data_IF_068850043483
#
_entry.id   IF_068850043483
#
_cell.length_a   1.000
_cell.length_b   1.000
_cell.length_c   1.000
_cell.angle_alpha   90.00
_cell.angle_beta   90.00
_cell.angle_gamma   90.00
#
_symmetry.space_group_name_H-M   'P 1'
#
loop_
_entity.id
_entity.type
_entity.pdbx_description
1 polymer ?
#
# COMPACT_ATOMS: atom_id res chain seq x y z
N UNK A 1 20.29 -2.80 -3.68
CA UNK A 1 19.98 -1.61 -2.98
C UNK A 1 20.51 -0.46 -4.22
N UNK A 2 21.63 -0.66 -5.06
CA UNK A 2 21.80 0.63 -5.46
C UNK A 2 21.79 1.07 -6.73
N UNK A 3 20.46 0.60 -7.35
CA UNK A 3 20.39 1.20 -8.66
C UNK A 3 18.95 2.10 -8.56
N UNK A 4 18.18 1.82 -7.00
CA UNK A 4 17.03 2.53 -6.64
C UNK A 4 17.63 3.93 -6.13
N UNK A 5 18.70 4.11 -5.66
CA UNK A 5 18.88 5.43 -5.03
C UNK A 5 19.95 6.13 -6.46
N UNK A 6 20.52 5.54 -7.16
CA UNK A 6 20.75 6.01 -8.22
C UNK A 6 19.90 6.77 -9.46
N UNK A 7 19.11 5.95 -9.36
CA UNK A 7 17.54 6.52 -10.09
C UNK A 7 16.99 7.57 -9.64
N UNK A 8 16.67 7.87 -8.23
CA UNK A 8 16.51 8.33 -7.33
C UNK A 8 17.44 10.22 -7.25
N UNK A 9 18.65 9.64 -7.32
CA UNK A 9 19.56 10.84 -7.35
C UNK A 9 19.45 11.46 -8.63
N UNK A 10 20.04 10.47 -9.68
CA UNK A 10 19.85 11.43 -10.97
C UNK A 10 18.61 12.04 -11.21
N UNK A 11 17.65 11.69 -10.90
CA UNK A 11 16.32 12.13 -11.46
C UNK A 11 16.27 13.60 -10.34
N UNK A 12 16.99 13.71 -9.30
CA UNK A 12 16.68 14.79 -8.00
C UNK A 12 17.85 15.92 -8.69
N UNK A 13 18.91 15.40 -9.66
CA UNK A 13 19.36 16.75 -10.30
C UNK A 13 19.00 17.22 -11.73
N UNK A 14 18.16 16.34 -12.44
CA UNK A 14 17.76 16.52 -13.23
C UNK A 14 16.51 17.68 -12.94
N UNK A 15 16.23 17.70 -11.93
CA UNK A 15 15.14 18.48 -11.48
C UNK A 15 15.37 19.94 -11.50
N UNK A 16 16.52 20.10 -10.83
CA UNK A 16 17.57 21.39 -10.19
C UNK A 16 17.84 22.24 -11.32
N UNK A 17 17.10 23.39 -11.49
CA UNK A 17 16.97 24.36 -12.60
C UNK A 17 16.50 24.17 -14.04
N UNK A 18 15.77 22.75 -13.89
CA UNK A 18 14.70 22.55 -14.66
C UNK A 18 12.86 23.19 -14.42
N UNK A 19 12.73 23.32 -15.64
CA UNK A 19 10.64 22.71 -15.55
C UNK A 19 10.59 21.95 -16.01
N UNK A 20 11.20 20.67 -15.25
CA UNK A 20 10.45 19.01 -15.71
C UNK A 20 9.39 18.20 -14.83
N UNK A 21 9.25 17.91 -15.35
CA UNK A 21 8.05 17.11 -14.16
C UNK A 21 8.86 16.14 -13.61
N UNK A 22 8.60 16.06 -11.89
CA UNK A 22 9.55 15.82 -10.91
C UNK A 22 9.71 14.37 -11.13
N UNK A 23 8.65 13.03 -11.46
CA UNK A 23 8.68 11.84 -12.46
C UNK A 23 8.81 11.90 -13.57
N UNK A 24 9.13 11.17 -14.61
CA UNK A 24 9.22 10.83 -15.49
C UNK A 24 8.40 9.05 -15.66
N UNK A 25 7.89 8.58 -16.47
CA UNK A 25 6.62 7.32 -16.42
C UNK A 25 7.70 6.64 -15.85
N UNK A 26 9.15 6.42 -15.80
CA UNK A 26 9.92 5.06 -15.68
C UNK A 26 9.92 5.10 -14.09
N UNK A 27 10.76 6.53 -13.56
CA UNK A 27 10.47 6.46 -12.37
C UNK A 27 9.18 6.94 -11.49
N UNK A 28 7.83 6.98 -11.74
CA UNK A 28 6.62 6.95 -11.63
C UNK A 28 6.68 5.53 -11.43
N UNK A 29 6.66 4.74 -12.46
CA UNK A 29 6.72 3.31 -12.47
C UNK A 29 6.74 2.70 -11.05
N UNK A 30 8.11 2.94 -11.31
CA UNK A 30 9.12 2.34 -9.88
C UNK A 30 8.28 2.78 -8.83
N UNK A 31 8.38 3.81 -8.59
CA UNK A 31 7.31 4.19 -7.45
C UNK A 31 6.03 3.83 -6.86
N UNK A 32 5.64 3.63 -8.01
CA UNK A 32 4.32 3.08 -7.74
C UNK A 32 4.50 1.38 -7.45
N UNK A 33 5.64 0.21 -8.51
CA UNK A 33 5.91 -0.50 -8.02
C UNK A 33 5.94 -0.71 -6.16
N UNK A 34 6.48 0.57 -6.06
CA UNK A 34 7.07 0.26 -4.15
C UNK A 34 6.05 0.59 -3.30
N UNK A 35 4.76 1.36 -3.16
CA UNK A 35 3.75 0.99 -2.93
C UNK A 35 3.09 0.14 -3.22
N UNK A 36 2.70 -0.56 -3.97
CA UNK A 36 2.41 -1.85 -4.28
C UNK A 36 3.09 -3.12 -3.70
N UNK A 37 4.42 -3.20 -3.60
CA UNK A 37 4.85 -4.14 -2.73
C UNK A 37 4.80 -3.61 -1.39
N UNK A 38 4.85 -2.31 -0.81
CA UNK A 38 4.03 -2.63 0.85
C UNK A 38 3.16 -3.20 1.30
N UNK A 39 2.28 -2.68 0.02
CA UNK A 39 0.82 -3.28 0.13
C UNK A 39 0.76 -4.24 0.28
N UNK A 40 1.17 -5.48 -1.00
CA UNK A 40 1.67 -7.09 -1.15
C UNK A 40 1.72 -7.63 0.40
N UNK A 41 3.02 -7.03 0.94
CA UNK A 41 3.50 -7.35 2.09
C UNK A 41 2.45 -6.94 3.77
N UNK A 42 1.71 -6.88 3.15
CA UNK A 42 0.78 -5.91 4.83
C UNK A 42 1.42 -4.91 5.35
N UNK A 43 2.67 -4.49 4.91
CA UNK A 43 3.13 -3.03 5.27
C UNK A 43 2.32 -2.22 5.19
N UNK A 44 2.62 -0.76 6.52
CA UNK A 44 2.12 0.23 6.83
C UNK A 44 2.90 1.13 5.82
N UNK A 45 2.02 2.04 4.66
CA UNK A 45 2.37 3.11 4.05
C UNK A 45 2.70 4.10 4.87
N UNK A 46 2.56 4.23 6.03
CA UNK A 46 2.82 5.82 6.68
C UNK A 46 4.00 5.36 7.20
N UNK A 47 4.65 4.16 7.18
CA UNK A 47 5.97 3.88 7.65
C UNK A 47 6.73 4.04 6.39
N UNK A 48 6.62 3.77 5.13
CA UNK A 48 7.34 4.27 3.91
C UNK A 48 7.34 5.71 4.12
N UNK A 49 6.08 6.36 3.91
CA UNK A 49 6.11 7.77 3.58
C UNK A 49 7.17 8.39 5.04
N UNK A 50 6.99 8.23 5.92
CA UNK A 50 8.09 8.37 7.23
C UNK A 50 9.42 8.38 6.64
N UNK A 51 9.83 6.88 6.16
CA UNK A 51 11.20 6.82 5.50
C UNK A 51 11.75 7.72 4.52
N UNK A 52 11.04 8.27 3.36
CA UNK A 52 10.79 9.03 2.52
C UNK A 52 11.11 10.37 3.09
N UNK A 53 10.39 10.80 3.70
CA UNK A 53 10.61 12.26 4.96
C UNK A 53 12.21 12.21 5.68
N UNK A 54 12.62 11.30 6.31
CA UNK A 54 13.63 11.19 6.48
C UNK A 54 14.78 11.07 6.00
N UNK A 55 14.64 10.21 5.17
CA UNK A 55 15.65 10.39 3.50
C UNK A 55 16.00 12.06 2.77
N UNK A 56 15.04 12.49 2.89
CA UNK A 56 14.74 14.13 2.00
C UNK A 56 15.26 15.15 3.01
N UNK A 57 15.08 14.91 4.51
CA UNK A 57 15.70 15.94 5.51
C UNK A 57 17.18 15.71 5.26
N UNK A 58 17.66 14.25 5.53
CA UNK A 58 19.15 13.73 5.67
C UNK A 58 19.91 14.42 4.27
N UNK A 59 18.94 14.18 3.30
CA UNK A 59 19.72 14.78 1.73
C UNK A 59 19.67 15.95 1.62
N UNK A 60 18.60 16.76 2.48
CA UNK A 60 18.65 18.26 2.70
C UNK A 60 20.18 18.61 3.53
N UNK A 61 19.74 18.36 4.62
CA UNK A 61 21.29 18.60 5.53
C UNK A 61 22.38 18.27 4.88
N UNK A 62 23.10 17.41 4.18
CA UNK A 62 23.81 16.93 3.63
C UNK A 62 24.23 18.14 2.50
N UNK A 63 23.60 18.41 1.71
CA UNK A 63 24.07 18.67 0.50
C UNK A 63 23.70 20.44 0.78
N UNK A 64 22.94 21.16 1.53
CA UNK A 64 22.76 22.13 2.03
C UNK A 64 24.12 23.16 2.62
N UNK A 65 24.86 21.61 3.72
CA UNK A 65 26.37 22.16 3.93
C UNK A 65 27.07 22.24 3.23
N UNK A 66 26.92 21.82 2.02
CA UNK A 66 28.25 20.96 0.73
C UNK A 66 28.40 22.53 0.20
N UNK A 67 27.07 23.01 -0.13
CA UNK A 67 26.62 24.14 -1.19
C UNK A 67 26.93 25.64 -0.44
N UNK A 68 26.72 25.99 1.28
CA UNK A 68 26.95 26.93 1.65
C UNK A 68 27.99 26.71 2.21
N UNK A 69 29.13 25.35 1.91
CA UNK A 69 30.80 25.58 1.71
C UNK A 69 31.33 25.89 0.73
N UNK A 70 31.14 25.84 -0.30
CA UNK A 70 31.38 26.22 -1.73
C UNK A 70 30.72 27.58 -2.23
N UNK A 71 29.83 28.06 -1.44
CA UNK A 71 29.42 29.74 -1.64
C UNK A 71 28.47 29.82 -2.57
N UNK A 72 27.57 28.85 -2.81
CA UNK A 72 26.42 28.75 -3.30
C UNK A 72 25.53 29.97 -2.98
N UNK A 73 24.64 31.04 -4.06
CA UNK A 73 23.72 31.95 -3.40
C UNK A 73 22.64 30.90 -2.72
N UNK A 74 21.86 32.26 -2.24
CA UNK A 74 20.58 31.91 -1.09
C UNK A 74 19.50 31.57 -2.42
N UNK A 75 19.44 31.76 -3.70
CA UNK A 75 18.64 31.66 -4.24
C UNK A 75 18.74 30.15 -4.97
N UNK A 76 20.23 29.69 -5.42
CA UNK A 76 19.82 28.07 -5.49
C UNK A 76 20.14 27.34 -4.48
N UNK A 77 19.77 27.61 -3.15
CA UNK A 77 19.67 27.08 -2.06
C UNK A 77 18.53 26.98 -2.12
N UNK A 78 17.40 27.67 -2.26
CA UNK A 78 16.16 28.01 -2.59
C UNK A 78 15.17 26.94 -3.37
N UNK A 79 16.02 27.03 -4.74
CA UNK A 79 15.65 26.27 -5.63
C UNK A 79 15.87 24.81 -5.20
N UNK A 80 17.03 24.71 -4.61
CA UNK A 80 17.55 23.42 -4.63
C UNK A 80 16.36 22.67 -3.09
N UNK A 81 16.08 23.43 -2.80
CA UNK A 81 14.79 23.26 -1.67
C UNK A 81 13.28 22.85 -2.34
N UNK A 82 12.90 23.93 -3.14
CA UNK A 82 12.08 23.15 -4.14
C UNK A 82 12.20 22.04 -4.77
N UNK A 83 13.09 21.74 -5.29
CA UNK A 83 13.46 20.78 -6.18
C UNK A 83 13.44 19.66 -5.10
N UNK A 84 13.62 19.32 -4.40
CA UNK A 84 13.71 18.18 -3.11
C UNK A 84 11.91 17.94 -2.89
N UNK A 85 11.51 19.23 -2.43
CA UNK A 85 10.10 18.80 -2.16
C UNK A 85 9.18 18.74 -3.18
N UNK A 86 9.27 19.24 -4.52
CA UNK A 86 8.35 18.83 -5.31
C UNK A 86 8.84 16.80 -5.27
N UNK A 87 10.24 16.91 -5.54
CA UNK A 87 10.12 15.42 -5.81
C UNK A 87 9.55 14.59 -4.78
N UNK A 88 9.85 14.82 -3.52
CA UNK A 88 9.27 13.47 -2.69
C UNK A 88 7.91 13.74 -2.25
N UNK A 89 7.31 14.94 -2.69
CA UNK A 89 5.59 14.77 -2.57
C UNK A 89 5.42 13.80 -3.73
N UNK A 90 5.82 13.86 -5.23
CA UNK A 90 5.14 13.11 -6.31
C UNK A 90 5.64 11.22 -6.12
N UNK A 91 7.07 11.24 -5.67
CA UNK A 91 7.14 9.54 -5.24
C UNK A 91 6.16 9.23 -4.28
N UNK A 92 5.69 10.29 -3.21
CA UNK A 92 5.01 9.59 -2.23
C UNK A 92 3.62 9.59 -2.85
N UNK A 93 3.26 10.91 -3.82
CA UNK A 93 1.74 10.60 -4.22
C UNK A 93 2.15 9.49 -5.33
N UNK A 94 2.81 8.73 -5.77
CA UNK A 94 2.83 7.70 -6.80
C UNK A 94 2.75 6.53 -5.74
N UNK A 95 4.03 6.08 -4.81
CA UNK A 95 3.61 5.43 -3.90
C UNK A 95 2.35 5.15 -2.75
N UNK A 96 1.77 6.03 -3.00
CA UNK A 96 0.38 5.83 -2.37
C UNK A 96 -1.14 5.38 -3.18
N UNK A 97 -0.56 5.58 -4.90
CA UNK A 97 -1.72 5.11 -5.95
C UNK A 97 -1.02 3.58 -5.74
N UNK A 98 0.18 3.31 -6.21
CA UNK A 98 0.65 2.03 -5.88
C UNK A 98 -0.11 0.76 -4.84
N UNK A 99 0.22 1.54 -3.63
CA UNK A 99 -0.41 1.03 -2.75
C UNK A 99 -1.68 0.88 -2.23
N UNK A 100 -2.99 1.76 -2.97
CA UNK A 100 -4.12 1.58 -2.77
C UNK A 100 -4.56 0.82 -4.38
N UNK A 101 -3.74 0.88 -5.15
CA UNK A 101 -4.42 0.03 -6.45
C UNK A 101 -4.19 -1.32 -6.18
N UNK A 102 -2.79 -1.91 -5.10
CA UNK A 102 -3.13 -3.15 -4.61
C UNK A 102 -4.29 -3.64 -3.98
N UNK A 103 -4.14 -2.74 -2.95
CA UNK A 103 -5.08 -2.83 -1.55
C UNK A 103 -6.48 -3.41 -2.26
N UNK A 104 -7.10 -2.33 -3.42
CA UNK A 104 -8.08 -2.71 -3.90
C UNK A 104 -8.39 -3.81 -4.42
N UNK A 105 -7.42 -4.27 -5.61
CA UNK A 105 -7.43 -6.16 -6.16
C UNK A 105 -7.38 -6.72 -5.31
N UNK A 106 -6.72 -6.33 -3.80
CA UNK A 106 -6.98 -8.06 -2.78
C UNK A 106 -8.37 -7.56 -2.76
N UNK A 107 -8.85 -6.63 -2.21
CA UNK A 107 -10.13 -6.43 -1.51
C UNK A 107 -11.66 -7.27 -2.38
N UNK A 108 -11.32 -6.66 -3.82
CA UNK A 108 -12.02 -7.74 -4.79
C UNK A 108 -11.97 -9.06 -5.16
N UNK A 109 -10.55 -9.54 -5.01
CA UNK A 109 -10.27 -10.86 -4.85
C UNK A 109 -10.83 -11.63 -3.53
N UNK A 110 -11.00 -10.74 -2.69
CA UNK A 110 -11.15 -11.65 -1.22
C UNK A 110 -13.30 -11.20 -1.23
N UNK A 111 -13.33 -10.66 -1.55
CA UNK A 111 -15.12 -10.25 -1.46
C UNK A 111 -15.35 -11.77 -2.98
N UNK A 112 -14.72 -11.53 -4.17
CA UNK A 112 -14.65 -12.82 -5.31
C UNK A 112 -15.07 -14.05 -4.33
N UNK A 113 -14.20 -14.52 -3.40
CA UNK A 113 -13.73 -15.59 -2.68
C UNK A 113 -14.86 -15.52 -1.53
N UNK A 114 -15.35 -14.59 -0.95
CA UNK A 114 -16.87 -15.14 0.00
C UNK A 114 -17.71 -15.36 -1.19
N UNK A 115 -17.70 -14.46 -2.08
CA UNK A 115 -19.28 -14.73 -2.94
C UNK A 115 -19.70 -16.10 -3.28
N UNK A 116 -18.17 -16.59 -3.96
CA UNK A 116 -17.82 -17.85 -4.28
C UNK A 116 -18.37 -18.86 -3.10
N UNK A 117 -18.38 -18.64 -1.63
CA UNK A 117 -18.15 -19.64 -0.54
C UNK A 117 -19.67 -19.60 -0.18
N UNK A 118 -20.52 -18.42 -0.16
CA UNK A 118 -22.16 -18.16 0.03
C UNK A 118 -22.64 -19.23 -0.57
N UNK A 119 -22.07 -19.24 -2.11
CA UNK A 119 -23.11 -19.53 -3.07
C UNK A 119 -22.72 -20.84 -3.23
N UNK A 120 -21.91 -21.32 -2.38
CA UNK A 120 -21.58 -22.68 -2.22
C UNK A 120 -20.91 -23.53 -3.21
N UNK A 121 -20.40 -22.87 -4.16
CA UNK A 121 -19.54 -23.11 -5.69
C UNK A 121 -18.31 -24.25 -5.17
N UNK A 122 -17.95 -24.43 -3.65
CA UNK A 122 -17.44 -25.54 -3.32
C UNK A 122 -17.91 -26.64 -4.15
N UNK A 123 -19.22 -27.60 -4.06
CA UNK A 123 -19.55 -28.34 -4.43
C UNK A 123 -19.45 -28.20 -5.95
N UNK A 124 -19.52 -27.22 -6.81
CA UNK A 124 -19.39 -27.26 -8.44
C UNK A 124 -18.27 -27.07 -8.83
N UNK A 125 -17.66 -26.43 -8.38
CA UNK A 125 -16.13 -25.74 -9.01
C UNK A 125 -15.24 -25.72 -7.74
N UNK A 126 -14.76 -26.90 -7.55
CA UNK A 126 -13.85 -27.15 -5.81
C UNK A 126 -12.51 -26.68 -6.31
N UNK A 127 -11.69 -26.84 -7.39
CA UNK A 127 -10.69 -25.96 -8.25
C UNK A 127 -10.92 -24.78 -8.58
N UNK A 128 -11.79 -24.11 -8.84
CA UNK A 128 -12.34 -22.26 -9.01
C UNK A 128 -12.03 -21.61 -7.54
N UNK A 129 -13.02 -22.43 -6.13
CA UNK A 129 -12.88 -21.95 -5.06
C UNK A 129 -11.02 -22.01 -4.30
N UNK A 130 -10.75 -22.99 -4.60
CA UNK A 130 -8.92 -23.17 -4.00
C UNK A 130 -8.22 -22.04 -4.45
N UNK A 131 -8.13 -21.92 -5.98
CA UNK A 131 -7.54 -20.84 -6.80
C UNK A 131 -7.73 -19.46 -6.53
N UNK A 132 -9.09 -19.34 -5.98
CA UNK A 132 -9.52 -17.61 -5.39
C UNK A 132 -8.91 -17.70 -3.85
N UNK A 133 -9.01 -18.75 -3.39
CA UNK A 133 -8.27 -18.88 -1.82
C UNK A 133 -6.74 -18.37 -1.79
N UNK A 134 -6.18 -19.36 -3.03
CA UNK A 134 -4.73 -19.17 -3.34
C UNK A 134 -4.03 -17.49 -3.80
N UNK A 135 -5.19 -17.37 -4.41
CA UNK A 135 -4.49 -15.55 -5.00
C UNK A 135 -4.61 -14.73 -3.63
N UNK A 136 -5.47 -14.94 -2.71
CA UNK A 136 -5.81 -14.44 -1.31
C UNK A 136 -4.38 -14.49 0.01
N UNK A 137 -3.72 -15.82 -0.45
CA UNK A 137 -2.97 -16.25 0.82
C UNK A 137 -4.10 -16.91 1.88
N UNK A 138 -5.20 -17.34 1.31
CA UNK A 138 -6.38 -17.60 2.63
C UNK A 138 -6.65 -19.75 2.43
N UNK A 139 -6.20 -19.96 3.74
CA UNK A 139 -6.50 -21.63 3.66
C UNK A 139 -7.90 -21.60 4.18
N UNK A 140 -8.52 -22.86 3.07
CA UNK A 140 -10.09 -22.97 3.43
C UNK A 140 -9.80 -24.20 4.58
N UNK A 141 -10.70 -23.75 5.86
CA UNK A 141 -10.56 -24.38 6.81
C UNK A 141 -11.56 -25.25 6.81
N UNK A 142 -11.61 -26.57 7.62
CA UNK A 142 -12.43 -27.97 7.54
C UNK A 142 -13.64 -27.17 8.03
N UNK A 143 -13.82 -26.34 8.79
CA UNK A 143 -14.97 -25.72 9.33
C UNK A 143 -15.36 -23.86 9.13
N UNK A 144 -16.50 -23.49 9.16
CA UNK A 144 -16.21 -21.81 9.25
C UNK A 144 -17.90 -22.08 9.61
N UNK A 145 -17.99 -20.24 10.08
CA UNK A 145 -18.50 -19.30 10.38
C UNK A 145 -19.12 -18.11 9.54
N UNK A 146 -20.63 -17.98 9.14
CA UNK A 146 -20.51 -17.03 8.68
C UNK A 146 -21.33 -15.83 9.76
N UNK A 147 -21.03 -14.77 10.30
CA UNK A 147 -21.57 -13.70 10.71
C UNK A 147 -21.98 -12.13 9.75
N UNK A 148 -23.01 -12.15 10.40
CA UNK A 148 -23.43 -10.78 9.75
C UNK A 148 -23.44 -9.87 10.67
N UNK A 149 -22.69 -8.93 10.60
CA UNK A 149 -22.05 -7.36 11.42
C UNK A 149 -22.52 -6.24 10.80
N UNK A 150 -23.20 -5.44 11.60
CA UNK A 150 -23.73 -4.08 11.26
C UNK A 150 -22.29 -2.96 11.61
N UNK A 151 -22.16 -2.21 10.57
CA UNK A 151 -21.54 -1.60 10.46
C UNK A 151 -21.86 0.67 10.53
N UNK A 152 -21.28 0.64 11.94
CA UNK A 152 -21.91 2.03 12.01
C UNK A 152 -21.05 3.06 11.00
N UNK A 153 -21.59 4.07 10.55
CA UNK A 153 -21.39 5.03 9.04
C UNK A 153 -19.99 5.83 10.08
N UNK A 154 -18.95 5.58 9.17
CA UNK A 154 -17.64 6.23 9.07
C UNK A 154 -16.34 5.20 9.88
N UNK A 155 -17.06 3.83 10.21
CA UNK A 155 -16.03 3.11 10.56
C UNK A 155 -15.76 1.63 9.48
N UNK A 156 -14.92 1.94 9.04
CA UNK A 156 -13.69 0.90 8.49
C UNK A 156 -13.62 -0.42 9.09
N UNK A 157 -14.61 -1.72 8.78
CA UNK A 157 -14.08 -2.89 9.47
C UNK A 157 -12.84 -3.31 9.05
N UNK A 158 -11.78 -3.17 10.64
CA UNK A 158 -10.47 -4.15 9.97
C UNK A 158 -10.26 -5.02 10.55
N UNK A 159 -10.97 -6.19 9.44
CA UNK A 159 -10.68 -7.37 9.54
C UNK A 159 -9.66 -8.13 10.00
N UNK A 160 -9.35 -9.18 10.68
CA UNK A 160 -8.07 -9.92 10.44
C UNK A 160 -7.75 -10.91 10.24
N UNK A 161 -6.55 -10.85 9.49
CA UNK A 161 -5.81 -11.32 8.46
C UNK A 161 -6.71 -12.76 7.94
N UNK A 162 -6.90 -13.45 8.60
CA UNK A 162 -7.50 -15.26 8.68
C UNK A 162 -8.84 -14.74 8.40
N UNK A 163 -9.79 -13.98 8.59
CA UNK A 163 -10.77 -13.68 8.67
C UNK A 163 -11.50 -13.28 7.34
N UNK A 164 -12.05 -13.43 6.35
CA UNK A 164 -12.80 -12.94 4.66
C UNK A 164 -13.91 -11.79 5.37
N UNK A 165 -13.92 -10.77 5.02
CA UNK A 165 -15.02 -9.66 4.72
C UNK A 165 -15.37 -9.24 3.96
N UNK A 166 -16.73 -9.11 3.71
CA UNK A 166 -17.17 -8.48 2.19
C UNK A 166 -18.45 -7.67 2.83
N UNK A 167 -17.92 -6.41 2.39
CA UNK A 167 -18.96 -4.88 3.27
C UNK A 167 -20.03 -4.56 2.22
N UNK A 168 -21.27 -4.74 2.30
CA UNK A 168 -22.49 -4.76 1.98
C UNK A 168 -23.11 -3.66 2.46
N UNK A 169 -22.98 -2.24 2.06
CA UNK A 169 -24.00 -1.11 2.74
C UNK A 169 -23.44 -0.54 4.03
N UNK A 170 -24.37 -1.03 4.85
CA UNK A 170 -24.21 -0.82 6.10
C UNK A 170 -23.77 -1.80 7.11
N UNK A 171 -23.81 -3.57 6.50
CA UNK A 171 -23.44 -4.25 6.90
C UNK A 171 -21.75 -5.04 6.38
N UNK A 172 -21.53 -5.82 7.32
CA UNK A 172 -20.23 -7.01 6.46
C UNK A 172 -20.57 -8.71 6.50
N UNK A 173 -20.44 -9.03 5.73
CA UNK A 173 -20.48 -10.55 5.91
C UNK A 173 -19.29 -10.72 6.09
N UNK A 174 -19.06 -12.10 7.37
CA UNK A 174 -17.47 -11.92 7.63
C UNK A 174 -17.64 -13.23 8.12
N UNK A 175 -16.75 -14.49 7.02
CA UNK A 175 -16.48 -15.72 7.06
C UNK A 175 -15.19 -16.00 8.14
N UNK A 176 -15.57 -16.36 9.09
CA UNK A 176 -14.63 -17.22 10.17
C UNK A 176 -14.31 -18.70 10.45
N UNK A 177 -12.54 -18.82 10.29
CA UNK A 177 -12.18 -19.92 10.18
C UNK A 177 -12.23 -20.62 11.72
N UNK A 178 -12.65 -21.98 11.71
CA UNK A 178 -12.52 -22.45 12.95
C UNK A 178 -13.46 -21.67 13.90
N UNK A 179 -15.08 -21.70 14.17
CA UNK A 179 -15.68 -21.45 15.04
C UNK A 179 -15.45 -22.21 16.53
N UNK A 180 -15.02 -22.96 16.34
CA UNK A 180 -15.49 -23.76 18.05
C UNK A 180 -13.97 -23.21 18.64
N UNK A 181 -12.60 -22.83 18.24
CA UNK A 181 -11.35 -22.34 18.49
C UNK A 181 -11.58 -21.62 20.21
N UNK A 182 -10.97 -21.86 21.31
CA UNK A 182 -10.80 -20.50 22.31
C UNK A 182 -10.99 -19.16 21.93
N UNK A 183 -12.01 -18.73 22.69
CA UNK A 183 -11.70 -17.10 22.53
C UNK A 183 -12.43 -16.37 21.42
N UNK A 184 -12.72 -16.90 20.19
CA UNK A 184 -13.40 -16.12 18.73
C UNK A 184 -14.76 -16.07 18.61
N UNK A 185 -15.43 -16.47 20.18
CA UNK A 185 -16.74 -15.79 19.99
C UNK A 185 -17.08 -14.16 20.84
N UNK A 186 -16.10 -13.88 21.49
CA UNK A 186 -15.80 -13.08 21.92
C UNK A 186 -15.53 -11.73 21.03
N UNK A 187 -15.20 -11.96 20.11
CA UNK A 187 -14.75 -11.52 18.61
C UNK A 187 -15.25 -10.87 17.79
N UNK A 188 -16.73 -11.83 17.87
CA UNK A 188 -17.49 -11.04 16.89
C UNK A 188 -18.26 -10.02 18.06
#
# INVERSE_FOLDING_TARGET
MTRGTEIALARLLDLFGSNSPALNERSGTFYRRIGAIESQQGRSMAALLSAYRIGARVAWEHMSARAVSAGVSTAQLVSLAESIFVYIDELSGASVQGHASQAGMRDVQRSRLVELLIEGAVLGDPLGVQAAADAVGWTIPERMAVAVVPLPPGREPTAPADVLALVEGSEAIAILPDPSGPGRRRRL
#
